data_IF_111750536228
#
_entry.id   IF_111750536228
#
_cell.length_a   1.000
_cell.length_b   1.000
_cell.length_c   1.000
_cell.angle_alpha   90.00
_cell.angle_beta   90.00
_cell.angle_gamma   90.00
#
_symmetry.space_group_name_H-M   'P 1'
#
loop_
_entity.id
_entity.type
_entity.pdbx_description
1 polymer ?
#
# COMPACT_ATOMS: atom_id res chain seq x y z
N UNK A 1 22.99 -39.56 -41.28
CA UNK A 1 21.95 -38.58 -41.43
C UNK A 1 21.41 -38.27 -40.14
N UNK A 2 22.70 -37.20 -39.22
CA UNK A 2 22.45 -36.43 -38.50
C UNK A 2 21.50 -35.39 -38.32
N UNK A 3 20.40 -35.73 -37.20
CA UNK A 3 19.27 -34.48 -37.34
C UNK A 3 19.76 -33.05 -37.00
N UNK A 4 20.38 -32.20 -37.28
CA UNK A 4 20.47 -31.02 -36.70
C UNK A 4 19.69 -30.20 -35.90
N UNK A 5 19.65 -30.43 -34.44
CA UNK A 5 18.42 -29.87 -33.99
C UNK A 5 18.70 -28.17 -34.03
N UNK A 6 17.72 -27.36 -33.90
CA UNK A 6 17.74 -25.90 -34.27
C UNK A 6 17.97 -25.25 -32.47
N UNK A 7 19.09 -24.52 -32.39
CA UNK A 7 18.79 -24.03 -30.81
C UNK A 7 17.41 -23.16 -30.59
N UNK A 8 16.90 -23.23 -29.25
CA UNK A 8 16.24 -22.78 -28.50
C UNK A 8 16.44 -21.26 -28.63
N UNK A 9 14.89 -20.60 -29.35
CA UNK A 9 15.06 -19.18 -29.84
C UNK A 9 14.64 -18.31 -28.65
N UNK A 10 15.02 -18.91 -27.58
CA UNK A 10 14.16 -17.87 -26.45
C UNK A 10 15.66 -16.88 -25.41
N UNK A 11 16.76 -17.43 -25.84
CA UNK A 11 18.18 -16.64 -25.37
C UNK A 11 18.73 -15.23 -26.35
N UNK A 12 18.41 -15.31 -27.31
CA UNK A 12 19.37 -14.33 -28.04
C UNK A 12 18.42 -12.78 -28.36
N UNK A 13 17.02 -12.89 -27.80
CA UNK A 13 16.12 -11.76 -27.90
C UNK A 13 16.64 -10.33 -26.99
N UNK A 14 17.49 -11.20 -25.68
CA UNK A 14 17.35 -9.85 -24.54
C UNK A 14 18.84 -9.47 -24.44
N UNK A 15 19.72 -9.35 -25.78
CA UNK A 15 20.86 -8.64 -25.96
C UNK A 15 20.03 -7.40 -27.03
N UNK A 16 19.50 -7.34 -27.48
CA UNK A 16 18.79 -6.20 -27.82
C UNK A 16 18.16 -5.25 -27.56
N UNK A 17 18.86 -3.75 -26.87
CA UNK A 17 18.23 -2.88 -25.82
C UNK A 17 16.71 -2.34 -26.61
N UNK A 18 15.82 -2.99 -26.97
CA UNK A 18 14.90 -2.56 -27.22
C UNK A 18 14.03 -2.45 -25.87
N UNK A 19 13.50 -1.24 -25.44
CA UNK A 19 12.25 -1.20 -24.44
C UNK A 19 11.73 -1.92 -24.87
N UNK A 20 11.02 -3.31 -24.96
CA UNK A 20 9.74 -3.97 -25.04
C UNK A 20 8.74 -3.63 -23.88
N UNK A 21 8.08 -2.48 -24.20
CA UNK A 21 6.50 -1.80 -23.92
C UNK A 21 6.10 -2.92 -23.65
N UNK A 22 5.81 -4.09 -21.86
CA UNK A 22 4.94 -5.19 -21.58
C UNK A 22 3.71 -4.50 -21.55
N UNK A 23 2.37 -4.15 -22.12
CA UNK A 23 1.57 -3.67 -21.46
C UNK A 23 0.84 -4.41 -20.85
N UNK A 24 0.87 -5.62 -20.28
CA UNK A 24 0.13 -6.67 -19.23
C UNK A 24 0.59 -6.21 -17.85
N UNK A 25 2.23 -5.94 -18.11
CA UNK A 25 2.65 -5.56 -17.09
C UNK A 25 2.58 -4.06 -16.13
N UNK A 26 2.60 -3.02 -17.38
CA UNK A 26 1.55 -2.15 -16.77
C UNK A 26 0.61 -1.90 -16.17
N UNK A 27 -0.74 -2.42 -17.35
CA UNK A 27 -1.85 -2.79 -16.56
C UNK A 27 -2.07 -3.05 -15.11
N UNK A 28 -1.34 -4.75 -14.83
CA UNK A 28 -1.22 -4.78 -13.36
C UNK A 28 -0.60 -3.98 -12.34
N UNK A 29 0.29 -3.07 -12.76
CA UNK A 29 0.61 -2.47 -11.92
C UNK A 29 -0.18 -0.80 -11.72
N UNK A 30 -0.60 -0.49 -12.63
CA UNK A 30 -2.04 0.48 -12.28
C UNK A 30 -3.07 -0.19 -11.29
N UNK A 31 -3.33 -1.19 -12.13
CA UNK A 31 -4.24 -2.45 -10.75
C UNK A 31 -4.07 -2.45 -9.59
N UNK A 32 -2.67 -2.66 -9.10
CA UNK A 32 -2.28 -2.52 -7.80
C UNK A 32 -2.44 -1.30 -7.43
N UNK A 33 -2.15 -0.54 -8.04
CA UNK A 33 -1.98 0.87 -7.38
C UNK A 33 -2.98 1.87 -7.06
N UNK A 34 -4.24 1.98 -7.68
CA UNK A 34 -5.29 1.51 -7.73
C UNK A 34 -5.73 1.04 -6.66
N UNK A 35 -5.23 -0.35 -6.54
CA UNK A 35 -6.23 -0.94 -4.81
C UNK A 35 -5.36 -0.46 -3.81
N UNK A 36 -4.08 -0.50 -3.40
CA UNK A 36 -3.84 -0.19 -2.75
C UNK A 36 -3.75 1.68 -2.29
N UNK A 37 -4.14 2.49 -2.59
CA UNK A 37 -5.04 4.04 -3.00
C UNK A 37 -6.04 3.67 -2.22
N UNK A 38 -7.12 2.46 -3.02
CA UNK A 38 -8.59 2.73 -2.29
C UNK A 38 -8.46 1.88 -0.70
N UNK A 39 -7.34 0.96 -0.58
CA UNK A 39 -7.66 0.51 1.38
C UNK A 39 -6.81 1.49 1.57
N UNK A 40 -6.09 2.33 1.46
CA UNK A 40 -5.13 3.27 2.34
C UNK A 40 -6.38 4.10 2.59
N UNK A 41 -7.05 4.97 1.62
CA UNK A 41 -8.55 6.00 1.52
C UNK A 41 -9.44 5.31 2.95
N UNK A 42 -9.53 4.12 2.45
CA UNK A 42 -10.67 3.46 3.35
C UNK A 42 -9.95 3.32 5.12
N UNK A 43 -9.08 2.99 5.25
CA UNK A 43 -8.25 2.39 6.45
C UNK A 43 -8.09 4.06 6.88
N UNK A 44 -7.80 5.19 6.45
CA UNK A 44 -7.78 6.27 6.56
C UNK A 44 -9.04 6.89 7.11
N UNK A 45 -9.65 6.76 6.62
CA UNK A 45 -11.56 7.19 6.82
C UNK A 45 -11.96 7.00 7.90
N UNK A 46 -11.53 5.23 7.61
CA UNK A 46 -12.66 4.75 9.27
C UNK A 46 -11.53 4.96 10.29
N UNK A 47 -10.45 5.12 10.36
CA UNK A 47 -8.98 5.81 11.66
C UNK A 47 -9.53 6.76 11.95
N UNK A 48 -10.06 7.66 11.40
CA UNK A 48 -10.14 9.60 11.43
C UNK A 48 -11.98 9.34 12.00
N UNK A 49 -12.61 8.14 12.06
CA UNK A 49 -13.84 8.11 12.17
C UNK A 49 -14.14 7.83 13.55
N UNK A 50 -13.03 6.69 14.00
CA UNK A 50 -12.98 6.30 15.30
C UNK A 50 -12.22 7.49 16.19
N UNK A 51 -11.13 7.50 15.44
CA UNK A 51 -10.70 9.07 16.52
C UNK A 51 -11.86 9.73 16.75
N UNK A 52 -12.46 10.62 16.13
CA UNK A 52 -13.46 11.80 16.14
C UNK A 52 -14.56 10.95 16.83
N UNK A 53 -15.26 9.75 16.68
CA UNK A 53 -16.00 9.76 17.41
C UNK A 53 -15.48 9.34 18.91
N UNK A 54 -14.25 9.30 19.29
CA UNK A 54 -13.90 8.78 20.56
C UNK A 54 -13.64 9.88 21.52
N UNK A 55 -12.47 11.13 20.20
CA UNK A 55 -12.79 12.59 21.02
C UNK A 55 -14.60 13.20 21.18
N UNK A 56 -15.15 12.68 20.24
CA UNK A 56 -17.17 12.98 20.73
C UNK A 56 -17.74 12.63 21.57
N UNK A 57 -17.10 11.45 22.05
CA UNK A 57 -17.60 10.82 23.35
C UNK A 57 -17.18 11.19 24.81
N UNK A 58 -15.54 11.78 24.65
CA UNK A 58 -14.65 11.82 25.45
C UNK A 58 -15.57 13.47 25.70
N UNK A 59 -15.21 14.54 25.18
CA UNK A 59 -15.70 15.62 24.86
C UNK A 59 -17.51 15.60 25.41
N UNK A 60 -18.47 15.06 24.62
CA UNK A 60 -19.48 14.85 25.39
C UNK A 60 -20.12 14.49 26.56
N UNK A 61 -19.33 13.42 26.99
CA UNK A 61 -20.03 12.54 28.05
C UNK A 61 -18.84 13.31 29.22
N UNK A 62 -18.36 14.54 28.85
CA UNK A 62 -17.43 15.34 30.11
C UNK A 62 -16.54 14.73 31.17
N UNK A 63 -15.90 13.08 30.52
CA UNK A 63 -15.06 12.56 31.89
C UNK A 63 -14.08 12.71 31.22
N UNK A 64 -13.45 13.01 32.75
CA UNK A 64 -12.41 13.34 32.85
C UNK A 64 -11.38 12.01 33.23
N UNK A 65 -11.23 11.20 32.18
CA UNK A 65 -10.40 10.05 32.13
C UNK A 65 -9.09 10.83 31.10
N UNK A 66 -7.96 10.60 31.72
CA UNK A 66 -6.44 10.89 31.51
C UNK A 66 -6.72 10.79 29.32
N UNK A 67 -5.86 11.62 28.77
CA UNK A 67 -5.82 11.07 27.08
C UNK A 67 -4.40 10.36 26.95
N UNK A 68 -3.79 10.76 28.08
CA UNK A 68 -2.23 9.71 27.90
C UNK A 68 -2.14 8.52 27.77
N UNK A 69 -3.73 7.51 27.28
CA UNK A 69 -2.97 6.24 27.14
C UNK A 69 -3.88 5.55 25.95
N UNK A 70 -4.72 7.07 25.53
CA UNK A 70 -5.34 6.90 24.03
C UNK A 70 -4.10 7.44 23.20
N UNK A 71 -3.15 8.40 23.32
CA UNK A 71 -2.02 9.27 22.61
C UNK A 71 -1.18 7.45 22.71
N UNK A 72 -0.71 7.32 23.97
CA UNK A 72 0.03 5.90 23.67
C UNK A 72 -0.37 4.72 23.00
N UNK A 73 -1.69 4.75 22.74
CA UNK A 73 -2.02 3.48 21.53
C UNK A 73 -2.45 3.56 20.74
N UNK A 74 -2.44 5.38 20.28
CA UNK A 74 -2.44 5.88 18.77
C UNK A 74 -1.32 6.14 17.93
N UNK A 75 -0.33 6.47 18.99
CA UNK A 75 1.00 6.57 18.06
C UNK A 75 1.51 5.68 17.43
N UNK A 76 1.61 4.38 17.40
CA UNK A 76 2.46 3.12 16.97
C UNK A 76 1.30 2.81 15.80
N UNK A 77 -0.35 3.01 15.93
CA UNK A 77 -0.88 3.07 14.45
C UNK A 77 -1.07 4.02 13.61
N UNK A 78 -0.66 4.93 14.20
CA UNK A 78 -0.47 6.34 13.14
C UNK A 78 0.77 6.47 12.33
N UNK A 79 1.80 5.34 13.25
CA UNK A 79 3.22 5.61 12.87
C UNK A 79 2.80 4.29 11.29
N UNK A 80 2.74 3.38 11.77
CA UNK A 80 2.20 2.61 10.70
C UNK A 80 1.31 2.83 9.52
N UNK A 81 0.43 3.27 9.91
CA UNK A 81 -0.65 4.18 8.73
C UNK A 81 0.34 5.00 7.38
N UNK A 82 0.73 5.53 8.61
CA UNK A 82 2.51 6.33 7.48
C UNK A 82 3.17 5.62 6.65
N UNK A 83 3.61 4.51 6.97
CA UNK A 83 4.41 3.67 6.59
C UNK A 83 3.66 2.72 5.74
N UNK A 84 2.67 2.32 5.72
CA UNK A 84 2.21 1.87 5.01
C UNK A 84 1.48 2.30 3.34
N UNK A 85 1.25 4.22 4.20
CA UNK A 85 1.15 5.04 2.86
C UNK A 85 2.17 5.59 2.17
N UNK A 86 3.48 4.96 2.54
CA UNK A 86 4.88 5.07 1.85
C UNK A 86 5.11 4.39 0.89
N UNK A 87 4.78 2.64 1.75
CA UNK A 87 4.95 1.87 0.68
C UNK A 87 4.15 1.31 -0.39
N UNK A 88 2.80 1.88 -0.28
CA UNK A 88 1.63 1.81 -1.24
C UNK A 88 1.44 2.80 -2.21
N UNK A 89 1.95 4.24 -2.14
CA UNK A 89 1.91 4.69 -3.05
C UNK A 89 2.94 4.33 -4.34
N UNK A 90 2.18 4.79 -5.54
CA UNK A 90 3.02 4.80 -6.80
C UNK A 90 3.95 6.22 -7.10
N UNK A 91 4.88 5.42 -6.96
CA UNK A 91 6.07 6.62 -7.75
C UNK A 91 5.53 6.71 -9.39
N UNK A 92 5.94 8.05 -9.82
CA UNK A 92 5.34 8.35 -10.53
C UNK A 92 6.75 8.75 -11.60
N UNK A 93 7.96 8.73 -12.38
CA UNK A 93 9.13 9.38 -13.34
C UNK A 93 7.70 10.04 -14.16
N UNK A 94 8.74 11.52 -14.29
CA UNK A 94 8.18 12.44 -15.29
C UNK A 94 9.62 12.14 -16.38
N UNK A 95 9.39 11.12 -17.32
CA UNK A 95 10.34 11.15 -18.35
C UNK A 95 10.15 11.29 -19.70
N UNK A 96 10.28 11.83 -20.40
CA UNK A 96 9.90 12.71 -21.40
C UNK A 96 9.04 12.72 -22.59
N UNK A 97 8.22 13.78 -22.74
CA UNK A 97 7.42 13.40 -24.11
C UNK A 97 6.28 12.98 -24.44
N UNK A 98 5.56 11.65 -23.46
CA UNK A 98 4.48 11.34 -23.09
C UNK A 98 3.67 10.82 -22.22
N UNK A 99 3.28 11.75 -21.15
CA UNK A 99 2.84 11.57 -20.13
C UNK A 99 3.46 10.49 -18.80
N UNK A 100 2.80 10.08 -17.85
CA UNK A 100 3.41 9.81 -16.56
C UNK A 100 3.24 8.22 -16.81
N UNK A 101 4.80 8.55 -16.78
CA UNK A 101 5.05 6.37 -17.31
C UNK A 101 5.04 5.92 -15.24
N UNK A 102 4.92 5.13 -15.38
CA UNK A 102 4.46 4.47 -13.34
C UNK A 102 5.91 4.23 -13.74
N UNK A 103 6.71 4.20 -12.85
CA UNK A 103 7.97 3.87 -12.45
C UNK A 103 8.24 2.64 -11.02
N UNK A 104 7.01 2.34 -10.31
CA UNK A 104 6.82 1.63 -9.20
C UNK A 104 5.29 1.78 -8.67
N UNK A 105 4.52 0.93 -8.94
CA UNK A 105 3.35 0.67 -8.02
C UNK A 105 3.58 0.62 -6.79
N UNK A 106 4.39 1.08 -6.08
CA UNK A 106 4.27 0.55 -4.80
C UNK A 106 4.31 -0.89 -4.48
N UNK A 107 4.78 -1.40 -3.02
CA UNK A 107 4.29 -2.67 -2.73
C UNK A 107 3.14 -2.95 -2.51
N UNK A 108 2.53 -4.32 -2.75
CA UNK A 108 1.50 -5.11 -2.32
C UNK A 108 1.17 -4.84 -0.46
N UNK A 109 -0.01 -4.07 -0.99
CA UNK A 109 -0.55 -3.88 1.21
C UNK A 109 -1.08 -5.40 1.43
N UNK A 110 -1.82 -5.67 0.18
CA UNK A 110 -2.39 -7.39 1.20
C UNK A 110 -1.51 -8.29 0.69
N UNK A 111 -0.01 -8.18 0.82
CA UNK A 111 0.87 -9.19 0.78
C UNK A 111 0.91 -9.84 2.35
N UNK A 112 1.26 -11.04 2.31
CA UNK A 112 1.35 -12.01 3.24
C UNK A 112 2.62 -11.93 4.12
N UNK A 113 2.82 -11.86 5.40
CA UNK A 113 4.01 -11.62 6.61
C UNK A 113 3.62 -10.00 7.37
N UNK A 114 5.00 -9.29 6.65
CA UNK A 114 5.10 -8.59 7.30
C UNK A 114 3.91 -7.29 7.18
N UNK A 115 3.19 -7.03 6.44
CA UNK A 115 2.36 -6.08 5.50
C UNK A 115 1.16 -6.68 6.38
N UNK A 116 0.43 -8.04 6.71
CA UNK A 116 -0.61 -8.81 7.51
C UNK A 116 -0.17 -8.29 8.59
N UNK A 117 0.99 -8.42 9.08
CA UNK A 117 0.72 -8.28 10.61
C UNK A 117 0.93 -6.43 11.30
N UNK A 118 1.46 -5.55 10.50
CA UNK A 118 1.21 -3.82 10.36
C UNK A 118 -0.92 -3.61 10.05
N UNK A 119 -1.24 -4.66 9.46
CA UNK A 119 -2.77 -4.51 9.61
C UNK A 119 -3.64 -5.24 10.85
N UNK A 120 -2.68 -6.63 11.29
CA UNK A 120 -3.46 -6.35 12.71
C UNK A 120 -2.95 -5.71 13.94
N UNK A 121 -2.22 -5.13 13.96
CA UNK A 121 -1.76 -4.08 14.73
C UNK A 121 -3.10 -2.91 14.52
N UNK A 122 -3.06 -2.11 13.62
CA UNK A 122 -4.15 -1.38 13.42
C UNK A 122 -5.77 -1.96 13.60
N UNK A 123 -6.00 -2.97 13.35
CA UNK A 123 -7.29 -3.50 13.30
C UNK A 123 -7.40 -3.50 14.93
N UNK A 124 -6.67 -4.74 15.85
CA UNK A 124 -6.53 -4.61 17.23
C UNK A 124 -6.41 -3.36 18.10
N UNK A 125 -5.96 -2.18 17.36
CA UNK A 125 -6.08 -0.84 18.34
C UNK A 125 -7.53 -0.73 17.46
N UNK A 126 -8.21 -0.47 16.92
CA UNK A 126 -9.17 -0.09 16.56
C UNK A 126 -10.53 -0.85 17.36
N UNK A 127 -9.87 -2.19 17.53
CA UNK A 127 -11.02 -3.29 18.84
C UNK A 127 -10.85 -2.54 19.94
N UNK A 128 -9.45 -2.02 20.37
CA UNK A 128 -9.44 -1.35 21.78
C UNK A 128 -9.90 -0.05 21.90
N UNK A 129 -10.25 0.26 21.26
CA UNK A 129 -10.88 1.59 21.38
C UNK A 129 -12.42 1.58 21.22
N UNK A 130 -12.72 0.90 20.90
CA UNK A 130 -14.51 0.25 21.14
C UNK A 130 -15.01 -0.09 21.98
N UNK A 131 -14.06 -1.17 22.66
CA UNK A 131 -14.42 -1.82 23.88
C UNK A 131 -13.95 -1.18 25.08
#
# INVERSE_FOLDING_TARGET
>A
MAQVTPPPLSASLLSSGFPIYQPSIQKAAKTLAARNTRLLNRTHLTSLSLHVLYLLLHFLFNRPRSLTPYLIFTIPTLAIEFYLERLGRPRYSRDGASGNILRSAGEDLDASGLTEYFWDVIYWTWGCMGA
#
